data_IF_908779516984
#
_entry.id   IF_908779516984
#
_cell.length_a   1.000
_cell.length_b   1.000
_cell.length_c   1.000
_cell.angle_alpha   90.00
_cell.angle_beta   90.00
_cell.angle_gamma   90.00
#
_symmetry.space_group_name_H-M   'P 1'
#
loop_
_entity.id
_entity.type
_entity.pdbx_description
1 polymer ?
#
# COMPACT_ATOMS: atom_id res chain seq x y z
N UNK A 1 6.34 -20.14 -36.18
CA UNK A 1 5.96 -19.13 -37.02
C UNK A 1 4.96 -18.31 -36.69
N UNK A 2 3.73 -18.30 -35.89
CA UNK A 2 3.30 -17.24 -35.17
C UNK A 2 3.39 -16.40 -34.24
N UNK A 3 4.24 -16.64 -33.41
CA UNK A 3 4.58 -15.92 -32.28
C UNK A 3 5.45 -14.42 -32.81
N UNK A 4 5.11 -13.38 -34.09
CA UNK A 4 5.46 -12.69 -34.70
C UNK A 4 3.97 -11.84 -34.40
N UNK A 5 2.93 -12.36 -34.79
CA UNK A 5 1.51 -11.46 -34.67
C UNK A 5 0.79 -11.01 -33.65
N UNK A 6 1.46 -11.07 -32.44
CA UNK A 6 0.80 -10.40 -31.44
C UNK A 6 1.19 -9.13 -30.84
N UNK A 7 2.70 -9.00 -30.58
CA UNK A 7 2.88 -7.04 -30.65
C UNK A 7 3.44 -6.59 -31.42
N UNK A 8 4.07 -7.26 -32.88
CA UNK A 8 4.33 -6.63 -34.16
C UNK A 8 2.92 -5.79 -35.12
N UNK A 9 1.92 -6.95 -34.65
CA UNK A 9 0.88 -7.12 -34.86
C UNK A 9 -0.41 -5.84 -35.10
N UNK A 10 -0.20 -5.71 -33.11
CA UNK A 10 -0.40 -4.27 -32.54
C UNK A 10 0.19 -2.93 -32.88
N UNK A 11 1.39 -3.35 -33.15
CA UNK A 11 2.39 -2.01 -33.81
C UNK A 11 1.51 -1.20 -35.01
N UNK A 12 1.49 -2.52 -35.74
CA UNK A 12 0.92 -1.50 -37.21
C UNK A 12 0.05 -1.24 -36.86
N UNK A 13 -1.62 -2.14 -36.41
CA UNK A 13 -2.77 -1.52 -36.27
C UNK A 13 -2.72 0.15 -35.39
N UNK A 14 -1.57 0.48 -34.90
CA UNK A 14 -1.49 1.59 -33.51
C UNK A 14 -0.71 3.06 -34.93
N UNK A 15 0.27 2.18 -35.78
CA UNK A 15 0.43 3.16 -37.13
C UNK A 15 -0.92 3.06 -37.78
N UNK A 16 -1.44 2.69 -38.50
CA UNK A 16 -2.56 2.80 -39.42
C UNK A 16 -3.57 3.79 -38.38
N UNK A 17 -4.05 3.47 -37.07
CA UNK A 17 -4.82 4.30 -36.63
C UNK A 17 -4.22 5.82 -36.11
N UNK A 18 -2.59 5.99 -35.88
CA UNK A 18 -2.47 6.86 -35.52
C UNK A 18 -2.48 7.78 -37.32
N UNK A 19 -2.00 7.29 -38.15
CA UNK A 19 -2.34 7.99 -39.66
C UNK A 19 -3.86 8.64 -39.94
N UNK A 20 -4.56 7.81 -39.70
CA UNK A 20 -6.17 8.29 -39.65
C UNK A 20 -6.81 9.18 -39.12
N UNK A 21 -5.83 8.98 -37.56
CA UNK A 21 -6.59 9.93 -36.86
C UNK A 21 -5.76 11.12 -36.67
N UNK A 22 -4.73 11.38 -36.94
CA UNK A 22 -3.20 11.98 -36.94
C UNK A 22 -2.79 12.09 -35.70
N UNK A 23 -1.30 12.53 -35.66
CA UNK A 23 -0.57 12.68 -34.24
C UNK A 23 -1.33 13.86 -33.28
N UNK A 24 -1.89 14.86 -33.87
CA UNK A 24 -2.82 16.15 -33.07
C UNK A 24 -3.95 15.84 -32.63
N UNK A 25 -4.88 14.93 -33.68
CA UNK A 25 -5.93 14.33 -32.34
C UNK A 25 -5.77 13.44 -31.07
N UNK A 26 -5.00 12.64 -31.95
CA UNK A 26 -5.19 11.50 -30.28
C UNK A 26 -3.87 12.00 -29.52
N UNK A 27 -2.72 12.56 -29.53
CA UNK A 27 -2.65 13.39 -28.50
C UNK A 27 -3.50 14.42 -28.02
N UNK A 28 -4.43 15.18 -28.06
CA UNK A 28 -5.54 15.84 -27.20
C UNK A 28 -6.16 15.02 -26.21
N UNK A 29 -6.65 13.81 -27.12
CA UNK A 29 -7.74 12.99 -26.87
C UNK A 29 -6.85 12.28 -25.23
N UNK A 30 -6.00 11.57 -25.62
CA UNK A 30 -5.00 10.95 -24.54
C UNK A 30 -4.64 12.38 -23.41
N UNK A 31 -4.72 13.40 -23.57
CA UNK A 31 -4.27 14.35 -22.71
C UNK A 31 -5.93 14.29 -21.63
N UNK A 32 -6.54 14.36 -21.99
CA UNK A 32 -8.00 14.58 -21.10
C UNK A 32 -8.27 13.16 -20.88
N UNK A 33 -8.08 12.03 -21.45
CA UNK A 33 -8.31 10.69 -21.18
C UNK A 33 -7.52 10.52 -19.97
N UNK A 34 -6.10 10.32 -20.24
CA UNK A 34 -5.25 10.44 -19.04
C UNK A 34 -5.59 11.06 -17.76
N UNK A 35 -5.73 12.15 -17.98
CA UNK A 35 -6.29 13.03 -16.60
C UNK A 35 -7.63 12.40 -15.73
N UNK A 36 -8.67 11.57 -16.95
CA UNK A 36 -9.40 10.94 -16.16
C UNK A 36 -9.25 9.83 -15.57
N UNK A 37 -7.83 9.02 -16.04
CA UNK A 37 -7.63 7.69 -15.36
C UNK A 37 -6.74 8.27 -13.88
N UNK A 38 -5.87 9.60 -14.19
CA UNK A 38 -5.65 9.96 -12.93
C UNK A 38 -6.16 10.46 -11.91
N UNK A 39 -7.04 10.87 -12.05
CA UNK A 39 -7.92 11.43 -11.13
C UNK A 39 -8.92 10.15 -10.45
N UNK A 40 -9.35 9.05 -11.31
CA UNK A 40 -9.90 7.33 -11.31
C UNK A 40 -9.33 7.15 -10.12
N UNK A 41 -7.48 6.93 -10.60
CA UNK A 41 -6.59 6.20 -10.02
C UNK A 41 -6.78 6.74 -8.48
N UNK A 42 -6.42 8.36 -8.57
CA UNK A 42 -6.14 9.12 -7.05
C UNK A 42 -7.36 8.48 -6.40
N UNK A 43 -8.42 8.89 -6.93
CA UNK A 43 -10.08 8.32 -5.94
C UNK A 43 -9.99 7.33 -5.37
N UNK A 44 -9.79 5.79 -6.45
CA UNK A 44 -9.79 4.54 -5.74
C UNK A 44 -8.21 4.73 -4.62
N UNK A 45 -7.80 5.64 -5.27
CA UNK A 45 -6.16 4.98 -4.01
C UNK A 45 -6.29 6.18 -2.79
N UNK A 46 -7.20 6.69 -2.85
CA UNK A 46 -7.98 7.42 -1.52
C UNK A 46 -9.23 6.89 -0.99
N UNK A 47 -10.22 5.91 -1.52
CA UNK A 47 -10.84 5.32 -0.98
C UNK A 47 -10.11 3.73 -0.44
N UNK A 48 -8.86 3.41 -1.09
CA UNK A 48 -8.55 2.51 -0.26
C UNK A 48 -7.49 2.97 0.92
N UNK A 49 -6.90 4.19 0.67
CA UNK A 49 -6.22 4.95 2.08
C UNK A 49 -6.92 4.85 3.36
N UNK A 50 -7.92 5.36 3.13
CA UNK A 50 -9.00 5.77 4.27
C UNK A 50 -9.51 4.22 4.51
N UNK A 51 -9.40 3.29 4.07
CA UNK A 51 -9.64 1.96 4.56
C UNK A 51 -8.52 1.68 5.57
N UNK A 52 -7.16 1.41 4.91
CA UNK A 52 -6.06 1.48 5.44
C UNK A 52 -5.52 1.87 6.42
N UNK A 53 -5.60 3.15 6.32
CA UNK A 53 -4.92 4.26 7.39
C UNK A 53 -5.85 3.62 9.08
N UNK A 54 -6.97 3.53 8.76
CA UNK A 54 -7.62 3.05 10.15
C UNK A 54 -7.20 2.18 10.95
N UNK A 55 -6.77 0.74 9.58
CA UNK A 55 -6.19 -0.76 9.93
C UNK A 55 -4.79 -0.39 10.37
N UNK A 56 -3.36 0.37 10.31
CA UNK A 56 -2.84 0.84 10.30
C UNK A 56 -2.41 1.47 11.95
N UNK A 57 -3.47 2.53 12.09
CA UNK A 57 -3.45 2.91 13.15
C UNK A 57 -3.89 2.10 14.56
N UNK A 58 -4.75 1.12 14.44
CA UNK A 58 -5.13 0.14 15.06
C UNK A 58 -4.23 -0.94 15.26
N UNK A 59 -2.85 -1.56 14.46
CA UNK A 59 -2.16 -2.21 14.09
C UNK A 59 -1.00 -1.83 14.96
N UNK A 60 -0.62 -0.82 15.35
CA UNK A 60 0.13 0.05 15.73
C UNK A 60 0.21 0.23 17.19
N UNK A 61 -1.34 0.37 17.51
CA UNK A 61 -1.85 0.57 18.74
C UNK A 61 -1.82 -0.53 19.50
N UNK A 62 -1.98 -1.77 19.06
CA UNK A 62 -1.94 -3.11 19.22
C UNK A 62 -0.37 -3.45 19.66
N UNK A 63 0.22 -3.05 18.63
CA UNK A 63 1.63 -3.45 19.35
C UNK A 63 2.66 -2.66 20.04
N UNK A 64 2.26 -1.94 20.15
CA UNK A 64 2.62 -0.70 21.49
C UNK A 64 1.72 -0.76 22.77
N UNK A 65 0.39 -2.10 22.58
CA UNK A 65 0.09 -2.26 23.71
C UNK A 65 0.43 -3.71 24.15
N UNK A 66 0.79 -4.43 23.78
CA UNK A 66 1.65 -5.61 23.65
C UNK A 66 2.76 -5.47 24.26
N UNK A 67 3.72 -4.77 23.09
CA UNK A 67 5.57 -4.10 24.01
C UNK A 67 4.79 -3.50 25.32
N UNK A 68 3.62 -2.67 25.68
CA UNK A 68 3.79 -2.70 27.62
C UNK A 68 3.60 -3.64 28.44
N UNK A 69 2.33 -4.66 28.05
CA UNK A 69 2.19 -5.82 28.91
C UNK A 69 2.98 -6.54 28.82
N UNK A 70 4.18 -6.82 28.32
CA UNK A 70 5.04 -7.68 28.22
C UNK A 70 6.56 -6.84 29.07
N UNK A 71 6.25 -5.79 29.14
CA UNK A 71 7.01 -4.89 30.51
C UNK A 71 6.83 -5.24 31.66
N UNK A 72 5.21 -5.15 31.20
CA UNK A 72 4.58 -5.07 32.71
C UNK A 72 4.88 -6.56 33.70
N UNK A 73 4.51 -7.85 33.00
CA UNK A 73 4.92 -9.04 33.30
C UNK A 73 6.32 -9.54 33.84
N UNK A 74 7.23 -8.58 32.93
CA UNK A 74 8.91 -8.61 33.44
C UNK A 74 9.10 -8.10 34.91
N UNK A 75 8.31 -7.02 35.37
CA UNK A 75 8.45 -6.38 36.90
C UNK A 75 7.34 -7.28 38.35
N UNK A 76 7.92 -8.97 37.72
CA UNK A 76 7.37 -9.75 39.01
C UNK A 76 8.45 -10.77 39.39
N UNK A 77 10.15 -10.18 39.92
CA UNK A 77 11.05 -10.81 40.50
C UNK A 77 10.51 -10.44 41.73
N UNK A 78 10.57 -11.25 42.97
CA UNK A 78 10.34 -11.26 43.81
C UNK A 78 11.54 -10.38 44.77
N UNK A 79 11.08 -9.21 45.19
CA UNK A 79 12.18 -9.39 46.27
C UNK A 79 12.66 -9.57 47.39
N UNK A 80 13.30 -10.19 47.58
CA UNK A 80 13.92 -11.41 48.62
C UNK A 80 13.68 -10.63 49.68
N UNK A 81 13.04 -10.87 50.78
CA UNK A 81 12.64 -10.45 52.03
C UNK A 81 14.08 -10.99 53.05
N UNK A 82 14.45 -9.88 53.54
CA UNK A 82 15.38 -11.23 54.65
C UNK A 82 14.53 -11.47 55.44
N UNK A 83 15.08 -12.78 55.85
CA UNK A 83 15.07 -13.39 56.81
C UNK A 83 15.88 -13.12 58.20
N UNK A 84 14.96 -12.46 59.63
CA UNK A 84 15.83 -11.96 60.23
C UNK A 84 15.91 -13.32 61.21
N UNK A 85 16.95 -13.31 61.52
CA UNK A 85 17.64 -14.70 61.49
C UNK A 85 18.16 -14.69 62.88
N UNK A 86 17.84 -13.50 63.93
CA UNK A 86 18.57 -13.03 65.11
C UNK A 86 17.25 -13.53 66.61
N UNK A 87 17.05 -14.36 66.63
CA UNK A 87 16.17 -14.29 67.91
C UNK A 87 16.13 -15.59 68.66
N UNK A 88 17.18 -15.98 69.45
CA UNK A 88 17.38 -17.08 69.99
C UNK A 88 18.62 -17.11 70.87
#
# INVERSE_FOLDING_TARGET
>A
MLQNIGLPGLLLIAVVVLVLFGRGKVSSLMGEVGKGINAFKQGVKESSDDVNSAGKELTDEMNREDARRDQKLRDVTPHEVPRDRDRV
#
